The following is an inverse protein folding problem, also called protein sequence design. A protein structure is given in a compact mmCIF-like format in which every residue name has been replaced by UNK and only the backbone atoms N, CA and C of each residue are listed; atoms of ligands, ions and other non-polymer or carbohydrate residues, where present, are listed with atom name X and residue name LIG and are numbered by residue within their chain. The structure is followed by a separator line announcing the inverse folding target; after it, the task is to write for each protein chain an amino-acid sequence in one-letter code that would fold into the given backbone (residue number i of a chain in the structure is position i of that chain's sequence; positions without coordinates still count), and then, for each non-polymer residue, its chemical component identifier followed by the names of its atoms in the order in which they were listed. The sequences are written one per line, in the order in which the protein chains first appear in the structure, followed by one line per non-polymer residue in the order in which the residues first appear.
data_IF_355368158912
#
_entry.id   IF_355368158912
#
_cell.length_a   1.000
_cell.length_b   1.000
_cell.length_c   1.000
_cell.angle_alpha   90.00
_cell.angle_beta   90.00
_cell.angle_gamma   90.00
#
_symmetry.space_group_name_H-M   'P 1'
#
loop_
_entity.id
_entity.type
_entity.pdbx_description
1 polymer ?
#
# COMPACT_ATOMS: atom_id res chain seq x y z
N UNK A 1 -12.29 -46.72 27.57
CA UNK A 1 -10.62 -46.67 28.19
C UNK A 1 -9.95 -45.42 28.06
N UNK A 2 -9.44 -45.14 29.44
CA UNK A 2 -8.90 -44.43 29.69
C UNK A 2 -7.58 -43.91 29.77
N UNK A 3 -6.68 -42.72 29.77
CA UNK A 3 -6.09 -41.93 29.20
C UNK A 3 -4.48 -42.08 29.95
N UNK A 4 -3.15 -41.65 29.24
CA UNK A 4 -2.70 -40.80 30.08
C UNK A 4 -2.30 -39.25 29.96
N UNK A 5 -2.06 -38.88 31.04
CA UNK A 5 -1.16 -37.53 31.19
C UNK A 5 0.05 -37.20 31.41
N UNK A 6 0.18 -36.01 30.81
CA UNK A 6 1.60 -35.17 31.20
C UNK A 6 1.94 -34.13 30.85
N UNK A 7 2.64 -33.14 31.29
CA UNK A 7 2.80 -32.14 32.13
C UNK A 7 3.42 -30.91 32.13
N UNK A 8 3.14 -29.70 32.89
CA UNK A 8 4.36 -28.92 33.12
C UNK A 8 5.19 -27.85 31.57
N UNK A 9 4.62 -26.50 31.43
CA UNK A 9 5.65 -25.41 31.69
C UNK A 9 4.75 -24.58 31.15
N UNK A 10 4.48 -23.04 32.29
CA UNK A 10 5.31 -22.40 32.47
C UNK A 10 6.13 -21.50 31.56
N UNK A 11 5.25 -19.96 31.68
CA UNK A 11 5.23 -19.23 30.65
C UNK A 11 4.51 -17.76 30.55
N UNK A 12 4.91 -16.59 31.94
CA UNK A 12 4.67 -15.74 31.77
C UNK A 12 3.23 -14.77 31.14
N UNK A 13 2.05 -14.61 32.02
CA UNK A 13 1.40 -13.76 32.30
C UNK A 13 2.29 -12.05 32.08
N UNK A 14 2.12 -11.55 31.07
CA UNK A 14 2.58 -10.36 30.89
C UNK A 14 1.40 -9.52 30.81
N UNK A 15 1.30 -8.87 32.28
CA UNK A 15 -0.02 -7.80 32.61
C UNK A 15 0.65 -6.94 31.71
N UNK A 16 -0.30 -5.91 30.50
CA UNK A 16 -0.55 -5.04 29.76
C UNK A 16 -1.53 -4.36 30.50
N UNK A 17 -0.65 -2.50 31.60
CA UNK A 17 -1.59 -2.12 32.15
C UNK A 17 -2.69 -1.37 31.46
N UNK A 18 -4.10 -1.68 32.36
CA UNK A 18 -4.92 -0.34 31.96
C UNK A 18 -4.81 1.07 31.96
N UNK A 19 -5.08 2.03 30.65
CA UNK A 19 -4.15 3.66 30.53
C UNK A 19 -5.66 3.70 31.88
N UNK A 20 -5.42 5.10 32.50
CA UNK A 20 -6.27 5.35 33.49
C UNK A 20 -6.91 6.81 32.72
N UNK A 21 -8.63 5.97 32.64
CA UNK A 21 -9.27 7.43 32.61
C UNK A 21 -9.11 8.82 32.97
N UNK A 22 -8.94 9.84 32.41
CA UNK A 22 -8.60 11.32 32.31
C UNK A 22 -9.87 11.60 32.87
N UNK A 23 -10.22 11.83 34.57
CA UNK A 23 -10.95 12.99 34.53
C UNK A 23 -10.66 14.31 35.42
N UNK A 24 -11.21 15.38 35.03
CA UNK A 24 -10.88 16.32 35.80
C UNK A 24 -10.78 16.79 37.30
N UNK A 25 -9.30 16.70 37.45
CA UNK A 25 -9.26 16.98 39.27
C UNK A 25 -9.23 18.71 39.01
N UNK A 26 -10.13 19.00 39.94
CA UNK A 26 -10.38 20.93 40.21
C UNK A 26 -9.23 20.62 41.46
N UNK A 27 -8.37 21.31 41.35
CA UNK A 27 -7.20 21.01 42.41
C UNK A 27 -7.48 22.84 43.27
N UNK A 28 -7.95 22.29 44.47
CA UNK A 28 -7.89 23.70 45.47
C UNK A 28 -6.58 23.28 46.64
N UNK A 29 -5.50 23.81 46.00
CA UNK A 29 -4.74 24.35 47.50
C UNK A 29 -3.51 25.55 47.20
N UNK A 30 -4.42 26.38 48.13
CA UNK A 30 -3.35 27.42 49.17
C UNK A 30 -1.69 27.32 48.76
N UNK A 31 -0.92 28.20 48.67
CA UNK A 31 0.22 28.37 49.07
C UNK A 31 0.84 29.46 48.29
N UNK A 32 1.60 30.57 49.27
CA UNK A 32 1.94 31.92 48.58
C UNK A 32 3.66 31.38 47.43
N UNK A 33 3.85 32.39 46.76
CA UNK A 33 4.93 33.55 47.08
C UNK A 33 4.55 35.13 46.64
N UNK A 34 5.38 36.46 47.10
CA UNK A 34 4.94 37.62 47.31
C UNK A 34 5.26 38.10 45.65
N UNK A 35 5.22 39.41 45.93
CA UNK A 35 5.74 40.37 45.21
C UNK A 35 5.32 41.13 44.19
N UNK A 36 5.07 42.71 44.86
CA UNK A 36 4.19 43.76 44.53
C UNK A 36 3.78 43.97 42.48
N UNK A 37 3.10 44.92 42.73
CA UNK A 37 3.15 45.61 41.64
C UNK A 37 2.68 47.27 42.29
N UNK A 38 3.04 48.46 42.06
CA UNK A 38 2.75 49.60 41.95
C UNK A 38 1.85 49.92 41.55
N UNK A 39 0.81 51.35 41.56
CA UNK A 39 0.17 52.30 41.23
C UNK A 39 -0.93 52.42 41.50
N UNK A 40 -1.22 53.27 43.01
CA UNK A 40 -1.28 54.85 42.46
C UNK A 40 -1.61 55.66 42.28
N UNK A 41 -2.86 55.72 42.85
CA UNK A 41 -3.68 57.25 42.49
C UNK A 41 -4.57 57.53 44.13
N UNK A 42 -3.99 58.70 44.62
CA UNK A 42 -3.77 59.97 44.83
C UNK A 42 -5.31 60.79 45.03
N UNK A 43 -5.13 61.16 46.02
CA UNK A 43 -6.61 62.52 46.71
C UNK A 43 -7.02 61.82 47.63
N UNK A 44 -7.52 62.96 48.56
CA UNK A 44 -6.33 63.93 49.29
C UNK A 44 -5.98 64.17 50.80
N UNK A 45 -5.35 64.37 51.67
CA UNK A 45 -4.96 64.23 52.88
C UNK A 45 -5.75 65.20 53.42
N UNK A 46 -6.59 65.09 54.44
CA UNK A 46 -7.28 65.56 55.37
C UNK A 46 -6.44 66.03 56.41
N UNK A 47 -5.89 67.26 56.48
CA UNK A 47 -4.70 67.46 57.55
C UNK A 47 -5.48 67.26 58.95
N UNK A 48 -5.18 66.34 59.57
CA UNK A 48 -5.08 66.46 60.81
C UNK A 48 -4.33 67.67 61.74
N UNK A 49 -5.10 68.38 61.88
CA UNK A 49 -4.27 69.82 62.43
C UNK A 49 -4.40 69.12 63.98
N UNK A 50 -3.15 68.84 64.45
CA UNK A 50 -2.88 68.86 65.68
C UNK A 50 -2.36 70.06 66.17
N UNK A 51 -3.47 71.22 66.62
CA UNK A 51 -4.08 72.08 67.10
C UNK A 51 -3.77 71.99 68.18
N UNK A 52 -2.84 71.66 69.81
CA UNK A 52 -3.29 72.14 70.81
C UNK A 52 -3.89 73.41 71.21
N UNK A 53 -5.14 72.57 71.73
CA UNK A 53 -5.92 73.17 72.09
C UNK A 53 -6.67 72.43 73.84
N UNK A 54 -6.34 72.64 75.17
CA UNK A 54 -6.12 72.27 76.02
C UNK A 54 -8.06 72.01 76.35
N UNK A 55 -8.73 70.77 76.00
CA UNK A 55 -9.98 70.60 76.35
C UNK A 55 -10.06 69.86 77.16
N UNK A 56 -10.25 70.75 78.46
CA UNK A 56 -10.69 70.14 79.44
C UNK A 56 -11.10 69.60 79.71
N UNK A 57 -11.67 68.04 80.18
CA UNK A 57 -12.67 66.94 79.79
C UNK A 57 -13.73 68.38 81.09
N UNK A 58 -14.87 68.93 80.77
CA UNK A 58 -15.94 69.83 80.87
C UNK A 58 -16.73 68.79 82.14
N UNK A 59 -16.19 68.64 83.24
CA UNK A 59 -17.10 67.90 84.03
C UNK A 59 -18.19 68.01 84.35
N UNK A 60 -19.28 68.06 83.37
CA UNK A 60 -21.01 68.26 83.65
C UNK A 60 -21.25 68.51 85.17
N UNK A 61 -20.84 69.07 86.00
CA UNK A 61 -20.93 69.61 87.11
C UNK A 61 -22.34 70.51 87.36
N UNK A 62 -23.37 69.81 88.22
CA UNK A 62 -24.38 70.50 88.11
C UNK A 62 -24.58 71.81 89.69
N UNK A 63 -25.02 72.13 89.64
CA UNK A 63 -25.16 73.23 90.62
C UNK A 63 -26.03 72.38 91.34
N UNK A 64 -26.12 72.85 92.68
CA UNK A 64 -26.13 72.52 94.13
C UNK A 64 -27.70 72.09 93.61
N UNK A 65 -28.39 73.29 93.29
CA UNK A 65 -29.79 73.85 93.00
C UNK A 65 -30.46 72.65 91.89
N UNK A 66 -29.77 72.34 90.85
CA UNK A 66 -29.72 71.62 89.44
C UNK A 66 -29.76 70.51 89.99
N UNK A 67 -29.10 69.92 90.58
CA UNK A 67 -29.04 68.05 91.25
C UNK A 67 -30.30 68.34 92.35
N UNK A 68 -30.24 68.63 92.94
CA UNK A 68 -31.73 68.82 93.90
C UNK A 68 -32.88 68.62 93.20
N UNK A 69 -32.80 69.56 92.04
CA UNK A 69 -34.00 69.41 91.09
C UNK A 69 -33.82 67.73 90.43
N UNK A 70 -32.94 67.44 89.92
CA UNK A 70 -32.59 66.35 89.05
C UNK A 70 -32.54 64.93 90.35
N UNK A 71 -32.58 65.18 91.38
CA UNK A 71 -32.97 64.07 92.33
C UNK A 71 -34.46 63.65 92.63
N UNK A 72 -34.94 64.78 92.76
CA UNK A 72 -36.29 64.49 93.09
C UNK A 72 -36.67 64.60 91.75
N UNK A 73 -36.83 64.57 90.50
CA UNK A 73 -37.18 64.05 89.08
C UNK A 73 -37.02 62.33 89.30
N UNK A 74 -35.56 61.88 89.80
CA UNK A 74 -34.75 60.53 89.15
C UNK A 74 -35.87 60.09 90.62
N UNK A 75 -35.99 60.35 91.19
CA UNK A 75 -36.61 59.41 92.70
C UNK A 75 -38.08 59.58 91.99
N UNK A 76 -38.68 59.99 91.72
CA UNK A 76 -40.32 60.23 91.09
C UNK A 76 -40.48 59.17 89.29
N UNK A 77 -39.21 59.13 89.13
CA UNK A 77 -39.03 58.29 87.91
C UNK A 77 -38.86 56.76 88.46
N UNK A 78 -37.98 56.79 89.21
CA UNK A 78 -38.21 55.38 90.08
C UNK A 78 -39.39 54.73 90.51
N UNK A 79 -39.75 55.92 91.61
CA UNK A 79 -41.44 55.11 91.77
C UNK A 79 -42.11 55.01 90.77
N UNK A 80 -42.32 55.65 89.60
CA UNK A 80 -42.76 55.25 88.58
C UNK A 80 -42.43 53.92 87.95
N UNK A 81 -41.58 53.68 87.61
CA UNK A 81 -40.31 52.50 87.00
C UNK A 81 -41.11 51.00 88.11
N UNK A 82 -40.95 51.38 89.48
CA UNK A 82 -41.40 50.87 89.89
C UNK A 82 -42.51 49.98 90.16
N UNK A 83 -43.71 51.29 90.27
CA UNK A 83 -45.00 51.42 90.14
C UNK A 83 -45.30 49.86 88.59
N UNK A 84 -44.78 50.70 87.39
CA UNK A 84 -44.84 49.93 86.37
C UNK A 84 -44.20 48.46 86.08
N UNK A 85 -43.32 48.12 86.76
CA UNK A 85 -42.56 47.15 87.38
C UNK A 85 -43.96 46.17 88.11
N UNK A 86 -44.76 46.66 88.83
CA UNK A 86 -45.58 45.89 89.47
C UNK A 86 -46.85 45.69 89.08
N UNK A 87 -47.00 46.58 87.81
CA UNK A 87 -48.34 46.40 87.12
C UNK A 87 -47.91 45.33 85.47
N UNK A 88 -46.38 45.27 84.96
CA UNK A 88 -46.30 44.34 84.18
C UNK A 88 -46.04 43.00 85.11
N UNK A 89 -46.73 41.53 84.86
CA UNK A 89 -46.66 40.22 85.03
C UNK A 89 -45.38 40.44 85.00
N UNK A 90 -44.57 40.75 86.32
CA UNK A 90 -43.48 39.63 86.35
C UNK A 90 -43.65 38.45 86.59
N UNK A 91 -43.09 37.50 86.28
CA UNK A 91 -42.99 36.09 85.50
C UNK A 91 -43.07 35.20 87.15
N UNK A 92 -43.25 35.83 88.30
CA UNK A 92 -42.93 35.28 89.48
C UNK A 92 -44.35 36.03 90.56
N UNK A 93 -45.66 36.40 89.83
CA UNK A 93 -46.80 36.31 90.47
C UNK A 93 -47.64 35.17 90.18
N UNK A 94 -47.83 34.08 90.98
CA UNK A 94 -48.08 33.37 90.35
C UNK A 94 -49.75 33.47 90.29
N UNK A 95 -50.74 34.06 90.43
CA UNK A 95 -51.92 34.79 89.43
C UNK A 95 -51.54 34.64 88.46
N UNK A 96 -50.64 35.52 87.60
CA UNK A 96 -50.83 36.39 86.06
C UNK A 96 -49.75 35.67 85.56
N UNK A 97 -48.89 34.14 86.42
CA UNK A 97 -48.43 33.31 84.93
C UNK A 97 -49.84 32.96 84.40
N UNK A 98 -50.40 32.31 85.06
CA UNK A 98 -51.82 31.43 84.82
C UNK A 98 -52.51 32.56 83.18
N UNK A 99 -52.31 33.76 82.97
CA UNK A 99 -52.97 34.78 82.10
C UNK A 99 -51.78 34.85 81.01
N UNK A 100 -50.60 35.15 81.08
CA UNK A 100 -49.64 34.46 79.96
C UNK A 100 -49.41 33.20 79.34
N UNK A 101 -50.07 32.51 80.63
CA UNK A 101 -49.56 30.60 79.90
C UNK A 101 -50.83 30.83 79.49
N UNK A 102 -52.05 31.68 79.69
CA UNK A 102 -53.69 31.31 79.25
C UNK A 102 -53.53 31.58 77.31
N UNK A 103 -52.17 33.06 77.13
CA UNK A 103 -52.21 33.38 75.52
C UNK A 103 -51.80 32.55 75.48
N UNK A 104 -50.77 32.04 75.94
CA UNK A 104 -49.92 30.93 74.62
C UNK A 104 -50.49 30.01 75.08
N UNK A 105 -51.19 29.12 75.62
CA UNK A 105 -51.81 28.04 75.97
C UNK A 105 -53.32 27.99 74.85
N UNK A 106 -53.85 29.75 74.86
CA UNK A 106 -55.09 29.46 73.87
C UNK A 106 -54.35 29.93 72.38
N UNK A 107 -53.41 30.30 72.15
CA UNK A 107 -52.64 30.21 70.77
C UNK A 107 -51.75 28.83 70.54
N UNK A 108 -51.49 27.72 71.58
CA UNK A 108 -51.27 26.82 71.10
C UNK A 108 -52.57 25.72 71.18
N UNK A 109 -53.80 26.17 71.39
CA UNK A 109 -55.15 25.69 71.35
C UNK A 109 -55.40 25.83 70.31
N UNK A 110 -55.28 27.05 69.19
CA UNK A 110 -55.80 27.70 68.14
C UNK A 110 -54.64 27.13 66.97
N UNK A 111 -53.60 26.66 66.90
CA UNK A 111 -52.37 25.78 66.64
C UNK A 111 -53.29 24.24 66.40
N UNK A 112 -53.61 23.84 67.83
CA UNK A 112 -53.86 22.32 67.72
C UNK A 112 -55.33 22.07 66.95
N UNK A 113 -56.14 23.30 67.18
CA UNK A 113 -57.20 23.26 66.70
C UNK A 113 -56.89 23.57 64.82
N UNK A 114 -56.29 24.13 64.02
CA UNK A 114 -55.31 24.05 62.98
C UNK A 114 -54.95 22.87 62.31
N UNK A 115 -54.40 22.13 63.81
CA UNK A 115 -53.46 21.01 62.79
C UNK A 115 -55.01 19.59 63.29
N UNK A 116 -55.66 20.02 63.85
CA UNK A 116 -56.80 19.42 63.85
C UNK A 116 -57.89 19.18 62.20
N UNK A 117 -58.33 20.58 62.04
CA UNK A 117 -58.82 20.80 60.83
C UNK A 117 -57.91 20.47 59.39
N UNK A 118 -56.51 20.15 59.41
CA UNK A 118 -55.69 19.91 58.94
C UNK A 118 -55.65 18.44 58.48
N UNK A 119 -56.07 18.12 59.76
CA UNK A 119 -56.13 16.56 59.84
C UNK A 119 -57.07 15.79 59.10
N UNK A 120 -58.70 16.33 59.53
CA UNK A 120 -59.82 16.43 59.15
C UNK A 120 -59.87 16.53 57.45
N UNK A 121 -59.18 17.45 56.95
CA UNK A 121 -58.72 17.66 55.63
C UNK A 121 -58.17 16.77 55.02
N UNK A 122 -57.14 15.89 55.44
CA UNK A 122 -56.70 14.80 54.88
C UNK A 122 -57.27 13.95 54.56
N UNK A 123 -58.01 13.52 55.87
CA UNK A 123 -58.75 12.51 55.89
C UNK A 123 -60.06 12.45 55.01
N UNK A 124 -60.99 14.00 54.55
CA UNK A 124 -61.66 14.10 53.34
C UNK A 124 -60.91 13.78 51.85
N UNK A 125 -59.84 14.43 52.28
CA UNK A 125 -59.02 14.05 50.78
C UNK A 125 -58.79 12.87 50.08
N UNK A 126 -58.54 11.61 51.35
CA UNK A 126 -58.51 10.59 51.36
C UNK A 126 -59.79 9.88 50.84
N UNK A 127 -60.54 10.21 51.38
CA UNK A 127 -62.14 9.47 51.09
C UNK A 127 -62.35 10.05 49.95
N UNK A 128 -62.53 11.32 49.51
CA UNK A 128 -62.55 11.53 48.09
C UNK A 128 -61.20 10.53 46.97
N UNK A 129 -60.22 10.44 47.19
CA UNK A 129 -59.43 10.18 46.14
C UNK A 129 -59.73 8.47 46.31
N UNK A 130 -59.97 7.96 47.24
CA UNK A 130 -60.95 6.45 47.22
C UNK A 130 -62.00 6.37 46.55
N UNK A 131 -62.73 6.96 46.55
CA UNK A 131 -64.23 7.41 45.79
C UNK A 131 -64.07 7.55 44.32
N UNK A 132 -62.48 8.55 43.98
CA UNK A 132 -62.58 8.87 42.66
C UNK A 132 -62.47 7.57 41.62
N UNK A 133 -60.96 6.96 42.55
CA UNK A 133 -60.40 5.35 42.05
C UNK A 133 -61.88 4.67 41.90
N UNK A 134 -62.51 5.06 42.43
CA UNK A 134 -63.79 3.52 42.86
C UNK A 134 -64.68 3.74 41.08
N UNK A 135 -65.14 4.99 41.23
CA UNK A 135 -65.79 5.71 39.69
C UNK A 135 -64.82 5.72 38.81
N UNK A 136 -63.53 5.57 38.77
CA UNK A 136 -62.69 5.22 37.51
C UNK A 136 -62.83 3.84 36.83
N UNK A 137 -63.70 3.93 35.90
CA UNK A 137 -64.57 2.41 35.82
C UNK A 137 -66.05 2.32 34.83
N UNK A 138 -66.47 3.17 36.24
CA UNK A 138 -67.71 3.42 35.66
C UNK A 138 -68.33 3.99 34.87
N UNK A 139 -69.09 4.24 34.01
CA UNK A 139 -69.79 5.41 33.04
C UNK A 139 -70.77 6.52 33.89
N UNK A 140 -70.34 6.79 34.89
CA UNK A 140 -70.73 7.93 35.62
C UNK A 140 -69.73 9.06 35.79
N UNK A 141 -69.92 9.52 34.58
CA UNK A 141 -68.67 10.75 33.93
C UNK A 141 -69.47 11.64 34.75
N UNK A 142 -70.73 12.01 35.20
CA UNK A 142 -71.08 13.49 36.31
C UNK A 142 -70.44 13.31 37.61
N UNK A 143 -70.84 12.47 37.78
CA UNK A 143 -70.39 11.76 39.39
C UNK A 143 -68.70 11.75 39.83
N UNK A 144 -67.66 11.33 38.93
CA UNK A 144 -66.58 11.23 39.02
C UNK A 144 -66.16 12.74 38.60
N UNK A 145 -66.79 14.11 37.33
CA UNK A 145 -66.81 15.21 37.62
C UNK A 145 -66.83 16.06 39.12
N UNK A 146 -67.98 15.45 39.94
CA UNK A 146 -67.66 16.35 40.98
C UNK A 146 -67.25 16.19 42.24
N UNK A 147 -66.87 14.89 42.06
CA UNK A 147 -65.75 14.47 42.51
C UNK A 147 -64.06 15.25 42.41
N UNK A 148 -64.04 15.02 40.90
CA UNK A 148 -62.72 15.78 40.83
C UNK A 148 -63.07 17.02 41.17
N UNK A 149 -64.25 18.03 41.40
CA UNK A 149 -63.91 19.09 41.39
C UNK A 149 -63.60 19.67 42.81
N UNK A 150 -64.47 18.43 43.86
CA UNK A 150 -64.37 18.80 45.53
C UNK A 150 -62.72 18.42 45.85
N UNK A 151 -62.62 17.44 45.14
CA UNK A 151 -60.74 17.59 45.21
C UNK A 151 -60.03 18.35 45.12
N UNK A 152 -60.27 19.35 44.39
CA UNK A 152 -59.80 20.04 43.41
C UNK A 152 -59.84 21.26 45.17
N UNK A 153 -61.37 21.33 45.51
CA UNK A 153 -60.95 22.42 46.31
C UNK A 153 -60.71 21.96 47.47
N UNK A 154 -61.12 20.62 48.04
CA UNK A 154 -59.97 20.22 49.40
C UNK A 154 -58.72 20.03 49.17
N UNK A 155 -57.96 19.93 47.93
CA UNK A 155 -56.75 20.42 47.73
C UNK A 155 -56.40 22.02 47.96
N UNK A 156 -56.99 22.92 47.43
CA UNK A 156 -57.01 24.27 47.82
C UNK A 156 -56.79 24.82 49.20
N UNK A 157 -58.30 24.21 50.09
CA UNK A 157 -58.05 24.25 51.21
C UNK A 157 -57.08 24.05 52.11
N UNK A 158 -56.98 22.73 51.63
CA UNK A 158 -55.29 21.63 52.29
C UNK A 158 -54.02 22.64 52.24
N UNK A 159 -54.16 23.69 50.95
CA UNK A 159 -52.80 24.10 50.70
C UNK A 159 -53.02 25.69 51.94
N UNK A 160 -53.86 26.08 51.64
CA UNK A 160 -54.81 27.74 52.04
C UNK A 160 -54.34 27.39 53.91
N UNK A 161 -54.91 25.84 54.39
CA UNK A 161 -54.97 25.58 56.00
C UNK A 161 -53.37 25.38 56.25
N UNK A 162 -52.29 24.44 56.00
CA UNK A 162 -50.93 24.42 55.55
C UNK A 162 -50.01 25.71 55.95
N UNK A 163 -50.49 27.02 54.80
CA UNK A 163 -50.23 27.92 54.76
C UNK A 163 -50.03 28.83 56.27
N UNK A 164 -51.29 28.81 56.22
CA UNK A 164 -51.92 29.53 57.54
C UNK A 164 -51.40 28.69 58.97
N UNK A 165 -51.13 27.81 58.59
CA UNK A 165 -50.28 26.56 59.80
C UNK A 165 -49.01 27.12 59.93
N UNK A 166 -48.53 27.06 58.74
CA UNK A 166 -46.91 27.34 59.01
C UNK A 166 -46.66 28.95 59.43
N UNK A 167 -47.96 29.85 59.14
CA UNK A 167 -47.84 31.37 59.03
C UNK A 167 -47.91 31.28 61.07
N UNK A 168 -48.57 31.02 61.49
CA UNK A 168 -48.89 30.83 62.41
C UNK A 168 -47.92 30.11 63.37
N UNK A 169 -47.26 29.59 63.26
CA UNK A 169 -45.87 28.57 63.73
C UNK A 169 -45.00 29.74 63.61
N UNK A 170 -44.55 30.27 61.86
CA UNK A 170 -43.66 30.87 62.32
C UNK A 170 -44.07 32.45 62.92
N UNK A 171 -44.78 32.99 63.43
CA UNK A 171 -45.36 34.08 63.98
C UNK A 171 -45.73 34.21 65.30
N UNK A 172 -45.27 32.71 65.82
CA UNK A 172 -45.73 32.26 67.67
C UNK A 172 -44.08 33.24 68.04
N UNK A 173 -45.29 34.52 68.76
CA UNK A 173 -43.94 35.33 69.34
C UNK A 173 -43.78 34.48 70.69
N UNK A 174 -41.72 34.27 71.04
CA UNK A 174 -42.20 33.72 72.42
C UNK A 174 -42.32 34.36 72.97
N UNK A 175 -43.57 34.96 73.85
CA UNK A 175 -44.39 36.34 74.56
C UNK A 175 -43.68 36.03 75.87
N UNK A 176 -43.10 34.84 76.24
CA UNK A 176 -43.05 34.48 77.76
C UNK A 176 -41.34 34.92 77.50
N UNK A 177 -40.16 34.61 76.53
CA UNK A 177 -38.95 35.22 76.37
C UNK A 177 -39.24 36.87 76.59
N UNK A 178 -39.95 37.21 75.35
CA UNK A 178 -40.48 39.03 75.07
C UNK A 178 -40.63 39.49 76.72
N UNK A 179 -40.96 38.79 77.56
CA UNK A 179 -41.77 39.05 78.88
C UNK A 179 -40.80 39.29 79.53
N UNK A 180 -40.08 38.00 79.97
CA UNK A 180 -38.46 37.78 80.27
C UNK A 180 -37.20 39.21 80.20
N UNK A 181 -37.54 39.15 78.76
CA UNK A 181 -36.13 40.09 78.19
C UNK A 181 -36.63 41.87 78.63
N UNK A 182 -38.12 42.12 78.90
CA UNK A 182 -38.92 43.39 79.15
C UNK A 182 -38.67 43.74 80.33
N UNK A 183 -39.02 42.49 81.04
CA UNK A 183 -38.31 42.64 83.15
C UNK A 183 -36.93 42.98 82.94
N UNK A 184 -35.75 42.10 82.56
CA UNK A 184 -34.28 42.37 82.42
C UNK A 184 -34.32 43.69 82.33
N UNK A 185 -34.80 43.99 81.42
CA UNK A 185 -34.59 46.10 80.22
C UNK A 185 -35.05 46.57 81.40
N UNK A 186 -35.98 46.48 81.67
CA UNK A 186 -36.49 47.40 83.08
C UNK A 186 -35.65 47.09 84.74
N UNK A 187 -35.36 46.44 84.53
CA UNK A 187 -34.53 45.95 86.50
C UNK A 187 -33.38 46.45 85.66
N UNK A 188 -32.04 46.78 84.76
CA UNK A 188 -31.21 47.38 84.08
C UNK A 188 -31.38 48.87 83.99
N UNK A 189 -32.30 49.43 83.53
CA UNK A 189 -32.50 50.94 83.93
C UNK A 189 -33.09 51.44 85.41
N UNK A 190 -33.65 50.56 86.27
CA UNK A 190 -34.13 50.58 87.24
C UNK A 190 -32.25 51.28 88.12
N UNK A 191 -32.06 50.10 87.89
CA UNK A 191 -30.16 49.90 88.60
C UNK A 191 -29.68 51.18 88.01
N UNK A 192 -29.73 51.73 86.58
CA UNK A 192 -29.00 52.96 86.05
C UNK A 192 -29.32 54.06 86.94
N UNK A 193 -30.81 53.96 87.14
CA UNK A 193 -31.22 55.35 87.54
C UNK A 193 -31.04 55.59 89.04
N UNK A 194 -30.91 54.27 89.63
CA UNK A 194 -30.43 54.48 91.46
C UNK A 194 -29.28 54.45 91.54
N UNK A 195 -28.21 54.80 90.40
CA UNK A 195 -26.68 54.59 90.25
C UNK A 195 -26.60 56.13 89.70
N UNK A 196 -27.64 56.64 89.02
CA UNK A 196 -27.36 58.10 89.05
C UNK A 196 -27.84 58.85 89.87
N UNK A 197 -28.96 58.44 90.82
CA UNK A 197 -29.41 59.06 91.90
C UNK A 197 -28.15 59.27 93.01
N UNK A 198 -27.09 58.54 93.28
CA UNK A 198 -26.26 58.31 94.25
C UNK A 198 -25.36 59.14 93.25
N UNK A 199 -24.73 59.10 92.13
CA UNK A 199 -23.88 60.10 91.69
C UNK A 199 -24.28 61.47 91.66
N UNK A 200 -25.59 61.82 91.11
CA UNK A 200 -25.88 63.41 91.83
C UNK A 200 -25.99 63.64 92.89
N UNK A 201 -26.41 62.90 94.01
CA UNK A 201 -26.50 63.02 95.98
C UNK A 201 -24.97 63.62 96.45
N UNK A 202 -24.30 62.67 95.77
CA UNK A 202 -22.67 62.32 96.50
C UNK A 202 -21.46 63.41 95.97
N UNK A 203 -21.87 63.30 94.42
CA UNK A 203 -20.51 64.12 93.69
C UNK A 203 -20.89 65.20 92.54
N UNK A 204 -22.24 65.36 92.45
CA UNK A 204 -23.26 66.54 91.36
C UNK A 204 -23.08 65.75 89.98
N UNK A 205 -22.65 64.74 89.92
CA UNK A 205 -22.60 64.77 88.33
C UNK A 205 -23.30 63.65 87.69
N UNK A 206 -23.00 63.12 86.49
CA UNK A 206 -23.99 62.05 86.32
C UNK A 206 -23.51 61.34 84.67
N UNK A 207 -21.82 61.50 85.06
CA UNK A 207 -20.65 60.56 84.16
C UNK A 207 -21.24 59.21 84.01
N UNK A 208 -21.59 58.67 84.84
CA UNK A 208 -21.90 57.35 84.81
C UNK A 208 -22.74 56.70 83.79
N UNK A 209 -24.17 57.44 83.58
CA UNK A 209 -24.50 57.25 82.86
C UNK A 209 -24.59 57.79 81.54
N UNK A 210 -24.08 58.69 81.29
CA UNK A 210 -23.31 59.40 79.79
C UNK A 210 -22.64 58.12 79.71
N UNK A 211 -21.58 57.82 80.49
CA UNK A 211 -20.39 56.34 80.24
C UNK A 211 -21.45 55.18 79.11
N UNK A 212 -22.40 55.01 80.36
CA UNK A 212 -22.87 53.82 79.85
C UNK A 212 -24.10 54.16 78.15
N UNK A 213 -24.92 55.41 78.81
CA UNK A 213 -25.76 55.20 77.29
C UNK A 213 -24.29 55.58 76.03
N UNK A 214 -23.36 55.92 76.10
CA UNK A 214 -22.36 56.22 74.90
C UNK A 214 -22.08 54.57 74.37
N UNK A 215 -21.53 53.66 75.37
CA UNK A 215 -21.30 52.19 75.20
C UNK A 215 -22.24 51.60 74.97
N UNK A 216 -23.83 51.63 75.38
CA UNK A 216 -25.38 51.10 74.37
C UNK A 216 -25.16 51.56 73.17
N UNK A 217 -25.25 53.06 72.81
CA UNK A 217 -25.03 53.01 71.38
C UNK A 217 -24.10 52.60 70.64
N UNK A 218 -22.99 52.89 71.20
CA UNK A 218 -21.91 52.04 70.24
C UNK A 218 -22.05 50.51 70.19
N UNK A 219 -22.48 50.12 70.83
CA UNK A 219 -23.30 48.47 70.70
C UNK A 219 -24.10 48.35 69.54
N UNK A 220 -25.50 49.17 70.16
CA UNK A 220 -25.71 49.30 68.86
C UNK A 220 -25.85 49.23 67.27
N UNK A 221 -24.96 50.43 67.45
CA UNK A 221 -24.44 50.54 66.22
C UNK A 221 -23.58 49.14 65.81
N UNK A 222 -22.68 48.51 66.64
CA UNK A 222 -22.21 47.40 66.16
C UNK A 222 -22.83 46.36 65.70
N UNK A 223 -23.96 46.16 66.30
CA UNK A 223 -25.26 45.34 66.25
C UNK A 223 -25.74 45.58 64.71
N UNK A 224 -26.08 46.58 64.70
CA UNK A 224 -26.42 47.38 63.47
C UNK A 224 -25.76 46.38 61.86
N UNK A 225 -24.72 46.78 62.30
CA UNK A 225 -23.64 46.42 61.45
C UNK A 225 -23.24 44.81 61.26
N UNK A 226 -23.45 44.20 61.75
CA UNK A 226 -23.04 43.06 61.84
C UNK A 226 -24.40 42.48 61.43
N UNK A 227 -25.69 42.73 61.82
CA UNK A 227 -27.17 42.46 61.20
C UNK A 227 -26.94 43.26 59.25
N UNK A 228 -26.09 44.27 58.74
CA UNK A 228 -25.91 44.62 57.33
C UNK A 228 -24.85 43.28 56.95
N UNK A 229 -24.13 43.35 57.27
CA UNK A 229 -22.93 42.25 57.13
C UNK A 229 -23.89 40.85 56.90
N UNK A 230 -24.30 40.52 57.77
CA UNK A 230 -25.30 39.56 57.38
C UNK A 230 -26.40 39.12 56.51
N UNK A 231 -26.59 40.47 56.35
CA UNK A 231 -27.91 40.26 55.11
C UNK A 231 -27.09 40.43 53.80
N UNK A 232 -25.83 40.94 53.95
CA UNK A 232 -25.00 41.34 52.61
C UNK A 232 -24.16 39.60 52.51
N UNK A 233 -23.89 39.13 53.20
CA UNK A 233 -23.28 37.65 53.31
C UNK A 233 -24.86 37.15 52.96
N UNK A 234 -25.64 36.94 53.65
CA UNK A 234 -27.00 35.84 52.83
C UNK A 234 -27.25 36.17 51.23
N UNK A 235 -27.29 37.34 51.45
CA UNK A 235 -27.56 38.04 49.95
C UNK A 235 -26.64 37.23 48.79
N UNK A 236 -24.93 37.43 49.24
CA UNK A 236 -23.39 36.65 48.50
C UNK A 236 -23.91 35.41 48.24
N UNK A 237 -24.29 34.46 49.25
CA UNK A 237 -24.27 33.14 49.35
C UNK A 237 -25.71 32.92 48.13
N UNK A 238 -26.63 33.04 48.45
CA UNK A 238 -27.75 33.23 47.28
C UNK A 238 -27.51 33.45 46.02
N UNK A 239 -26.83 34.32 45.93
CA UNK A 239 -26.12 34.73 44.41
C UNK A 239 -25.17 33.11 43.96
N UNK A 240 -24.33 33.36 44.77
CA UNK A 240 -23.46 31.92 44.12
C UNK A 240 -23.77 30.15 44.42
N UNK A 241 -25.26 30.15 45.18
CA UNK A 241 -25.84 28.79 45.17
C UNK A 241 -26.92 29.18 43.44
N UNK A 242 -27.45 30.06 43.42
CA UNK A 242 -27.88 30.33 41.67
C UNK A 242 -27.04 30.48 40.87
N UNK A 243 -25.90 30.72 40.79
CA UNK A 243 -25.02 30.56 40.06
C UNK A 243 -24.19 29.01 40.03
N UNK A 244 -24.14 28.98 40.95
CA UNK A 244 -23.53 27.08 40.78
C UNK A 244 -24.78 26.35 40.23
N UNK A 245 -26.00 26.45 40.44
CA UNK A 245 -26.92 25.70 40.07
C UNK A 245 -27.31 26.12 38.21
N UNK A 246 -26.80 27.37 37.94
CA UNK A 246 -26.55 27.81 36.59
C UNK A 246 -25.27 26.74 35.91
N UNK A 247 -24.73 27.18 36.31
CA UNK A 247 -23.22 25.73 36.12
C UNK A 247 -23.06 24.45 35.83
N UNK A 248 -23.98 24.25 36.80
CA UNK A 248 -24.12 22.27 36.87
C UNK A 248 -25.35 22.17 35.70
N UNK A 249 -26.12 23.07 35.62
CA UNK A 249 -26.79 23.14 34.39
C UNK A 249 -26.67 23.15 33.00
N UNK A 250 -25.83 24.14 32.77
CA UNK A 250 -24.79 24.25 31.76
C UNK A 250 -23.55 23.47 31.12
N UNK A 251 -23.30 22.75 32.34
CA UNK A 251 -22.29 21.55 32.79
C UNK A 251 -23.37 20.07 32.01
N UNK A 252 -24.44 19.86 32.27
CA UNK A 252 -25.65 18.86 32.06
C UNK A 252 -25.44 18.81 30.67
N UNK A 253 -25.92 19.91 30.17
CA UNK A 253 -26.37 20.35 28.74
C UNK A 253 -25.00 19.92 27.77
N UNK A 254 -23.82 20.37 28.39
CA UNK A 254 -22.24 19.96 27.71
C UNK A 254 -22.34 18.55 27.48
N UNK A 255 -22.39 18.04 28.87
CA UNK A 255 -22.34 16.91 29.22
C UNK A 255 -22.93 15.89 28.18
N UNK A 256 -24.61 16.22 27.64
CA UNK A 256 -25.10 15.59 27.01
C UNK A 256 -25.01 15.53 25.48
N UNK A 257 -24.54 17.15 24.85
CA UNK A 257 -24.02 17.36 23.96
C UNK A 257 -22.98 16.44 23.54
N UNK A 258 -21.90 16.60 23.86
CA UNK A 258 -20.61 15.77 23.78
C UNK A 258 -20.91 14.40 23.85
N UNK A 259 -21.39 13.37 24.86
CA UNK A 259 -22.16 12.11 24.37
C UNK A 259 -22.74 11.76 23.54
N UNK A 260 -23.79 13.04 22.90
CA UNK A 260 -24.59 13.01 21.54
C UNK A 260 -23.68 12.70 20.65
N UNK A 261 -22.45 13.77 20.33
CA UNK A 261 -21.58 13.66 19.43
C UNK A 261 -20.39 12.49 19.17
N UNK A 262 -20.04 11.79 20.44
CA UNK A 262 -19.31 10.69 20.61
C UNK A 262 -19.85 9.33 19.93
N UNK A 263 -21.67 9.51 20.30
CA UNK A 263 -22.10 8.61 19.50
C UNK A 263 -22.37 8.44 17.65
N UNK A 264 -22.67 9.72 17.78
CA UNK A 264 -22.43 10.04 15.97
C UNK A 264 -21.28 9.62 15.95
N UNK A 265 -20.08 9.74 16.14
CA UNK A 265 -18.96 9.93 15.88
C UNK A 265 -18.60 7.78 15.52
N UNK A 266 -18.93 7.72 17.22
CA UNK A 266 -19.06 6.27 16.90
C UNK A 266 -19.94 5.37 15.93
N UNK A 267 -21.02 6.10 15.61
CA UNK A 267 -21.72 5.09 14.46
C UNK A 267 -21.09 5.38 12.99
N UNK A 268 -20.51 6.59 12.56
CA UNK A 268 -19.64 7.19 11.73
C UNK A 268 -18.41 5.94 11.59
N UNK A 269 -17.27 5.98 12.66
CA UNK A 269 -16.66 5.07 12.30
C UNK A 269 -16.81 3.72 11.93
N UNK A 270 -18.30 3.01 12.66
CA UNK A 270 -18.63 1.93 12.59
C UNK A 270 -19.24 1.49 11.25
N UNK A 271 -19.95 2.05 10.59
CA UNK A 271 -19.90 2.28 8.97
C UNK A 271 -19.35 2.75 8.01
N UNK A 272 -18.05 3.25 8.47
CA UNK A 272 -16.55 3.16 7.84
C UNK A 272 -16.14 2.11 7.88
N UNK A 273 -15.86 1.14 9.15
CA UNK A 273 -15.70 0.07 9.00
C UNK A 273 -16.18 -1.11 8.11
N UNK A 274 -17.22 -0.63 8.41
CA UNK A 274 -18.21 -2.10 7.39
C UNK A 274 -18.79 -1.39 6.17
N UNK A 275 -18.49 -0.18 5.50
CA UNK A 275 -18.22 0.26 4.44
C UNK A 275 -16.25 -0.30 3.26
N UNK A 276 -15.23 -0.19 4.22
CA UNK A 276 -14.05 -1.09 3.57
C UNK A 276 -14.03 -1.93 3.80
N UNK A 277 -14.62 -2.76 5.00
CA UNK A 277 -14.73 -4.15 5.27
C UNK A 277 -15.58 -4.90 3.62
N UNK A 278 -16.46 -4.25 3.54
CA UNK A 278 -17.32 -4.82 2.29
C UNK A 278 -16.29 -3.92 1.25
N UNK A 279 -16.00 -3.38 0.50
CA UNK A 279 -14.91 -2.93 -0.20
C UNK A 279 -14.05 -4.15 -0.66
N UNK A 280 -13.32 -3.89 0.47
CA UNK A 280 -12.21 -5.38 0.46
C UNK A 280 -12.41 -6.52 0.39
N UNK A 281 -13.53 -7.04 0.85
CA UNK A 281 -14.23 -8.37 0.54
C UNK A 281 -14.71 -8.31 -0.98
N UNK A 282 -15.28 -6.90 -1.75
CA UNK A 282 -15.59 -7.40 -3.13
C UNK A 282 -14.59 -7.13 -4.23
N UNK A 283 -13.79 -6.17 -3.96
CA UNK A 283 -12.27 -5.98 -4.36
C UNK A 283 -11.40 -7.54 -4.61
N UNK A 284 -11.35 -8.25 -3.26
CA UNK A 284 -10.89 -9.66 -2.90
C UNK A 284 -11.45 -10.26 -4.27
N UNK A 285 -13.02 -10.64 -4.03
CA UNK A 285 -13.16 -11.48 -5.37
C UNK A 285 -13.62 -11.03 -6.48
N UNK A 286 -13.62 -10.12 -6.62
CA UNK A 286 -13.29 -9.14 -8.62
C UNK A 286 -11.50 -9.47 -8.61
N UNK A 287 -10.98 -9.58 -7.90
CA UNK A 287 -8.96 -9.70 -8.17
C UNK A 287 -9.19 -11.48 -8.45
N UNK A 288 -10.06 -12.29 -7.31
CA UNK A 288 -9.79 -13.93 -7.24
C UNK A 288 -10.50 -14.44 -8.48
N UNK A 289 -11.47 -13.92 -9.15
CA UNK A 289 -12.51 -14.20 -10.43
C UNK A 289 -11.33 -13.34 -11.73
N UNK A 290 -10.62 -12.56 -11.64
CA UNK A 290 -10.46 -12.28 -12.89
C UNK A 290 -8.71 -12.82 -12.62
N UNK A 291 -8.11 -13.59 -11.72
CA UNK A 291 -6.53 -14.70 -11.46
C UNK A 291 -7.64 -15.96 -12.34
N UNK A 292 -8.56 -16.31 -11.68
CA UNK A 292 -8.97 -17.63 -12.12
C UNK A 292 -9.68 -17.63 -13.46
N UNK A 293 -10.14 -16.39 -14.31
CA UNK A 293 -10.24 -16.11 -15.65
C UNK A 293 -9.17 -16.04 -16.62
N UNK A 294 -7.71 -15.21 -16.28
CA UNK A 294 -6.61 -15.69 -16.36
C UNK A 294 -5.92 -17.00 -16.34
N UNK A 295 -5.78 -16.98 -15.66
CA UNK A 295 -5.48 -18.85 -15.23
C UNK A 295 -6.49 -19.49 -16.25
N UNK A 296 -7.28 -19.91 -16.45
CA UNK A 296 -8.32 -20.69 -17.27
C UNK A 296 -7.89 -20.44 -18.56
N UNK A 297 -7.50 -18.81 -19.44
CA UNK A 297 -6.62 -18.33 -20.50
C UNK A 297 -5.57 -19.38 -21.27
N UNK A 298 -4.64 -19.09 -19.58
CA UNK A 298 -3.30 -19.47 -19.88
C UNK A 298 -3.26 -20.83 -19.72
N UNK A 299 -3.92 -21.74 -19.04
CA UNK A 299 -4.00 -22.85 -19.71
C UNK A 299 -4.59 -23.62 -20.74
N UNK A 300 -5.38 -22.74 -21.58
CA UNK A 300 -5.78 -23.00 -23.31
C UNK A 300 -4.86 -23.20 -23.45
N UNK A 301 -4.01 -22.22 -23.59
CA UNK A 301 -2.98 -21.55 -24.49
C UNK A 301 -1.58 -22.94 -24.40
N UNK A 302 -1.38 -23.01 -22.64
CA UNK A 302 -0.76 -24.08 -22.89
C UNK A 302 -0.88 -25.47 -23.26
N UNK A 303 -2.22 -25.80 -23.25
CA UNK A 303 -2.44 -27.26 -24.02
C UNK A 303 -2.16 -26.98 -25.61
N UNK A 304 -2.73 -25.58 -26.07
CA UNK A 304 -2.57 -25.28 -27.62
C UNK A 304 -0.92 -25.13 -28.01
N UNK A 305 -0.18 -24.72 -27.15
CA UNK A 305 1.73 -25.10 -27.05
C UNK A 305 1.64 -26.35 -27.31
N UNK A 306 1.34 -27.20 -26.23
CA UNK A 306 1.58 -28.60 -26.55
C UNK A 306 1.45 -29.41 -27.44
N UNK A 307 0.14 -29.27 -27.71
CA UNK A 307 -0.48 -29.59 -29.01
C UNK A 307 0.38 -29.31 -30.42
N UNK A 308 0.52 -28.48 -30.54
CA UNK A 308 1.48 -27.65 -31.75
C UNK A 308 2.65 -28.50 -31.46
N UNK A 309 3.40 -29.06 -30.19
CA UNK A 309 4.53 -29.43 -29.81
C UNK A 309 4.51 -30.21 -30.75
N UNK A 310 3.76 -31.39 -29.94
CA UNK A 310 3.47 -32.54 -30.57
C UNK A 310 3.53 -32.71 -31.99
N UNK A 311 2.74 -31.69 -33.00
CA UNK A 311 2.57 -31.75 -33.99
C UNK A 311 4.28 -31.38 -34.83
N UNK A 312 4.83 -30.74 -34.43
CA UNK A 312 5.81 -30.56 -34.84
C UNK A 312 6.98 -32.02 -34.52
N UNK A 313 6.94 -32.98 -33.16
CA UNK A 313 7.52 -33.79 -33.16
C UNK A 313 7.47 -34.97 -33.92
N UNK A 314 6.17 -35.06 -34.20
CA UNK A 314 5.34 -36.08 -35.05
C UNK A 314 6.31 -35.45 -36.50
N UNK A 315 5.93 -33.99 -37.42
CA UNK A 315 6.95 -33.86 -38.28
C UNK A 315 8.55 -33.88 -38.09
N UNK A 316 8.60 -34.06 -37.26
CA UNK A 316 10.32 -33.95 -37.47
C UNK A 316 10.89 -35.08 -37.49
N UNK A 317 9.56 -36.93 -36.81
CA UNK A 317 9.82 -37.93 -36.89
C UNK A 317 10.05 -38.47 -38.25
N UNK A 318 9.07 -38.05 -38.83
CA UNK A 318 9.13 -38.01 -40.32
C UNK A 318 9.60 -37.66 -41.39
N UNK A 319 10.59 -36.75 -41.18
CA UNK A 319 11.61 -35.44 -41.69
C UNK A 319 12.85 -36.23 -41.38
N UNK A 320 12.85 -37.10 -40.47
CA UNK A 320 14.22 -37.55 -39.80
C UNK A 320 14.29 -39.48 -40.34
N UNK A 321 13.07 -39.74 -40.36
CA UNK A 321 12.58 -41.01 -41.14
C UNK A 321 12.94 -40.85 -42.71
N UNK A 322 12.99 -39.77 -43.00
CA UNK A 322 12.75 -39.66 -44.59
C UNK A 322 14.01 -39.36 -45.02
N UNK A 323 14.82 -38.53 -44.25
CA UNK A 323 16.12 -38.55 -44.24
C UNK A 323 17.16 -39.63 -44.44
N UNK A 324 17.03 -40.18 -43.18
CA UNK A 324 17.13 -41.92 -42.89
C UNK A 324 17.44 -42.70 -44.14
N UNK A 325 16.06 -42.98 -44.96
CA UNK A 325 15.64 -43.66 -45.64
C UNK A 325 16.61 -42.70 -47.28
N UNK A 326 16.95 -41.45 -47.61
CA UNK A 326 17.09 -40.93 -48.39
C UNK A 326 18.97 -41.16 -48.15
N UNK A 327 20.09 -41.10 -47.02
CA UNK A 327 20.71 -41.52 -46.91
C UNK A 327 21.12 -42.60 -46.90
N UNK A 328 20.23 -43.79 -46.81
CA UNK A 328 20.71 -44.96 -47.08
C UNK A 328 20.48 -45.12 -48.67
N UNK A 329 19.66 -44.62 -49.05
CA UNK A 329 19.65 -44.22 -50.78
C UNK A 329 20.88 -44.18 -51.16
N UNK A 330 21.15 -43.19 -50.91
CA UNK A 330 22.26 -42.55 -51.93
C UNK A 330 23.76 -43.23 -51.53
N UNK A 331 23.99 -43.97 -50.22
CA UNK A 331 24.98 -44.90 -49.81
C UNK A 331 24.82 -45.86 -50.59
N UNK A 332 23.61 -46.66 -50.95
CA UNK A 332 23.75 -47.80 -51.87
C UNK A 332 24.08 -47.64 -53.08
N UNK A 333 23.46 -46.48 -53.47
CA UNK A 333 23.64 -46.11 -54.71
C UNK A 333 24.90 -45.57 -55.04
N UNK A 334 25.89 -45.02 -54.13
CA UNK A 334 27.70 -44.78 -53.94
C UNK A 334 28.29 -45.83 -54.08
N UNK A 335 28.00 -47.16 -53.54
CA UNK A 335 28.52 -48.28 -53.11
C UNK A 335 28.04 -48.87 -54.55
N UNK A 336 27.07 -48.65 -55.26
CA UNK A 336 27.04 -49.62 -56.35
C UNK A 336 27.81 -49.01 -57.66
N UNK A 337 27.81 -47.80 -57.69
CA UNK A 337 28.51 -46.59 -58.78
C UNK A 337 30.20 -46.79 -58.45
N UNK A 338 30.38 -47.02 -57.28
CA UNK A 338 31.87 -47.80 -56.39
C UNK A 338 32.46 -49.09 -57.16
N UNK A 339 31.23 -49.96 -57.18
CA UNK A 339 31.11 -51.18 -57.73
C UNK A 339 31.23 -50.95 -59.48
N UNK A 340 30.46 -50.53 -60.39
CA UNK A 340 30.65 -50.54 -61.47
C UNK A 340 31.90 -49.91 -61.85
N UNK A 341 32.37 -48.93 -61.11
CA UNK A 341 33.47 -48.02 -61.66
C UNK A 341 34.67 -49.03 -60.88
N UNK A 342 34.58 -50.15 -60.14
CA UNK A 342 35.62 -51.21 -60.26
C UNK A 342 35.42 -52.22 -60.83
N UNK A 343 34.00 -52.47 -61.49
CA UNK A 343 34.11 -53.54 -62.91
C UNK A 343 34.23 -52.80 -63.96
N UNK A 344 34.31 -51.82 -64.52
CA UNK A 344 34.97 -51.03 -65.09
C UNK A 344 36.68 -50.91 -65.42
N UNK A 345 37.77 -50.91 -64.08
CA UNK A 345 38.40 -50.48 -63.93
C UNK A 345 39.14 -52.35 -63.85
N UNK A 346 38.49 -52.93 -63.26
CA UNK A 346 39.00 -54.52 -63.74
C UNK A 346 38.62 -55.23 -65.14
N UNK A 347 37.43 -54.61 -65.65
CA UNK A 347 37.54 -54.85 -67.16
C UNK A 347 38.20 -54.39 -67.80
N UNK A 348 39.16 -52.70 -68.10
CA UNK A 348 40.24 -52.12 -68.51
C UNK A 348 41.49 -52.81 -68.13
N UNK A 349 41.34 -53.28 -67.19
CA UNK A 349 42.67 -53.65 -66.87
C UNK A 349 42.70 -55.08 -67.68
N UNK A 350 41.82 -56.07 -67.53
CA UNK A 350 42.06 -56.89 -67.81
C UNK A 350 42.00 -56.87 -69.67
N UNK A 351 41.44 -56.27 -70.70
CA UNK A 351 41.81 -55.47 -72.01
C UNK A 351 43.14 -55.68 -71.68
N UNK A 352 43.53 -53.85 -71.27
CA UNK A 352 44.61 -53.71 -71.29
C UNK A 352 45.98 -54.32 -71.18
N UNK A 353 45.85 -55.89 -70.38
CA UNK A 353 46.60 -57.02 -70.24
C UNK A 353 46.47 -57.73 -71.23
N UNK A 354 45.17 -58.32 -71.83
CA UNK A 354 44.98 -59.03 -72.86
C UNK A 354 45.58 -58.11 -74.37
N UNK A 355 45.42 -56.95 -74.36
CA UNK A 355 46.27 -55.97 -75.85
C UNK A 355 47.33 -55.83 -75.15
N UNK A 356 48.18 -56.02 -74.57
CA UNK A 356 49.45 -56.43 -73.70
C UNK A 356 50.14 -57.71 -74.34
N UNK A 357 49.48 -58.71 -74.09
CA UNK A 357 49.78 -60.20 -74.29
C UNK A 357 49.66 -60.02 -75.67
N UNK A 358 48.64 -59.90 -76.44
CA UNK A 358 49.03 -60.09 -77.90
C UNK A 358 49.89 -59.08 -78.74
N UNK A 359 50.07 -58.15 -78.23
CA UNK A 359 51.18 -57.56 -78.42
C UNK A 359 52.65 -57.95 -78.27
N UNK A 360 52.65 -58.36 -77.16
CA UNK A 360 53.97 -59.45 -76.56
C UNK A 360 54.25 -60.51 -77.76
N UNK A 361 52.57 -61.30 -78.09
CA UNK A 361 52.92 -62.31 -79.42
C UNK A 361 53.25 -61.87 -80.73
N UNK A 362 52.54 -60.80 -81.28
CA UNK A 362 52.85 -60.17 -82.62
C UNK A 362 54.35 -59.88 -82.24
N UNK A 363 54.89 -59.00 -80.79
CA UNK A 363 56.60 -59.15 -80.82
C UNK A 363 57.56 -59.99 -81.17
N UNK A 364 56.60 -61.92 -80.57
CA UNK A 364 57.60 -62.83 -80.76
C UNK A 364 57.31 -63.08 -82.25
N UNK A 365 56.20 -63.10 -82.67
CA UNK A 365 56.24 -63.35 -84.14
C UNK A 365 56.99 -62.64 -85.29
N UNK A 366 56.60 -60.97 -85.07
CA UNK A 366 57.82 -60.66 -85.89
C UNK A 366 58.93 -60.77 -85.40
N UNK A 367 59.67 -61.36 -84.23
CA UNK A 367 60.91 -61.93 -84.08
C UNK A 367 61.08 -63.05 -84.96
N UNK A 368 60.68 -63.77 -84.84
CA UNK A 368 60.69 -65.48 -85.49
C UNK A 368 60.50 -64.59 -87.12
N UNK A 369 59.97 -64.05 -87.56
CA UNK A 369 59.71 -63.67 -88.97
C UNK A 369 61.11 -63.06 -89.59
N UNK A 370 61.97 -62.07 -88.00
CA UNK A 370 62.92 -61.21 -88.46
C UNK A 370 63.79 -62.74 -88.50
N UNK A 371 63.94 -63.72 -87.75
CA UNK A 371 64.64 -64.61 -87.47
C UNK A 371 64.65 -65.59 -89.30
N UNK A 372 63.50 -65.66 -89.49
CA UNK A 372 63.18 -66.77 -90.92
C UNK A 372 64.22 -65.78 -91.86
N UNK A 373 63.55 -64.07 -91.98
CA UNK A 373 63.90 -63.41 -93.42
C UNK A 373 65.47 -63.65 -92.68
N UNK A 374 66.47 -63.39 -91.52
CA UNK A 374 67.90 -63.60 -91.67
C UNK A 374 68.55 -64.75 -92.13
N UNK A 375 67.86 -66.30 -92.20
CA UNK A 375 68.33 -67.48 -92.53
C UNK A 375 67.96 -67.08 -93.98
N UNK A 376 66.84 -66.75 -94.64
CA UNK A 376 66.96 -66.96 -95.97
C UNK A 376 67.47 -65.80 -96.23
N UNK A 377 68.47 -64.67 -95.98
CA UNK A 377 69.21 -63.86 -96.65
C UNK A 377 70.76 -64.46 -96.73
N UNK A 378 70.74 -64.92 -95.51
CA UNK A 378 72.12 -65.66 -95.13
C UNK A 378 72.23 -66.94 -96.44
N UNK A 379 71.23 -67.85 -96.68
CA UNK A 379 71.04 -68.55 -97.35
C UNK A 379 71.51 -68.02 -99.37
N UNK A 380 70.54 -66.83 -99.34
CA UNK A 380 70.64 -65.72 -100.93
C UNK A 380 72.66 -65.71 -100.86
N UNK A 381 73.12 -64.97 -99.63
CA UNK A 381 74.11 -64.52 -99.70
C UNK A 381 75.38 -65.69 -100.02
N UNK A 382 74.59 -66.96 -99.54
CA UNK A 382 75.86 -67.90 -99.93
C UNK A 382 75.81 -68.52 -101.28
N UNK A 383 73.87 -68.29 -101.76
CA UNK A 383 73.98 -68.67 -102.82
C UNK A 383 74.74 -67.37 -104.18
N UNK A 384 74.78 -66.56 -103.90
CA UNK A 384 75.69 -65.61 -104.51
C UNK A 384 76.87 -65.57 -104.37
N UNK A 385 77.54 -65.97 -103.27
CA UNK A 385 79.00 -66.33 -103.43
C UNK A 385 79.24 -67.74 -104.37
N UNK A 386 78.33 -68.96 -104.17
CA UNK A 386 78.83 -70.37 -105.31
C UNK A 386 78.27 -69.23 -106.49
N UNK A 387 77.41 -68.82 -106.93
CA UNK A 387 77.49 -68.20 -108.80
C UNK A 387 78.67 -67.21 -109.25
N UNK A 388 79.31 -66.36 -107.78
CA UNK A 388 79.90 -65.70 -108.68
C UNK A 388 81.54 -65.79 -108.70
N UNK A 389 82.02 -67.59 -107.68
CA UNK A 389 83.05 -68.44 -108.01
C UNK A 389 82.99 -68.95 -109.38
N UNK A 390 82.17 -69.94 -109.66
CA UNK A 390 81.45 -70.41 -111.02
C UNK A 390 81.65 -69.55 -112.06
N UNK A 391 81.38 -68.44 -112.11
CA UNK A 391 81.59 -67.20 -112.73
C UNK A 391 82.80 -66.98 -113.75
N UNK A 392 83.20 -66.76 -112.48
CA UNK A 392 85.20 -66.49 -112.28
C UNK A 392 85.84 -67.66 -113.29
N UNK A 393 85.37 -68.81 -112.70
CA UNK A 393 86.18 -69.79 -113.16
C UNK A 393 85.99 -69.75 -114.43
N UNK A 394 84.89 -69.65 -115.36
CA UNK A 394 84.13 -69.84 -116.73
C UNK A 394 85.07 -68.56 -117.64
N UNK A 395 85.25 -66.87 -116.70
CA UNK A 395 85.95 -66.11 -117.58
C UNK A 395 87.30 -66.17 -118.16
N UNK A 396 87.95 -67.23 -117.16
CA UNK A 396 89.61 -67.75 -117.53
C UNK A 396 89.25 -68.78 -118.54
N UNK A 397 88.49 -69.25 -118.50
CA UNK A 397 88.66 -70.44 -119.41
C UNK A 397 88.49 -69.79 -120.99
N UNK A 398 87.62 -68.86 -121.06
CA UNK A 398 86.88 -68.22 -122.33
C UNK A 398 88.10 -67.13 -122.80
N UNK A 399 89.12 -66.24 -121.88
CA UNK A 399 90.06 -65.26 -122.31
C UNK A 399 90.85 -66.27 -123.29
N UNK A 400 91.20 -67.64 -122.85
CA UNK A 400 92.55 -68.19 -123.49
C UNK A 400 92.16 -68.70 -125.12
N UNK A 401 91.57 -68.88 -125.59
CA UNK A 401 90.77 -68.98 -126.84
C UNK A 401 90.84 -68.15 -127.40
N UNK A 402 90.51 -67.18 -127.23
CA UNK A 402 90.18 -65.76 -128.28
C UNK A 402 91.40 -64.95 -129.00
N UNK A 403 92.57 -65.51 -128.19
CA UNK A 403 93.99 -65.02 -128.46
C UNK A 403 94.75 -65.75 -130.04
N UNK A 404 94.59 -67.01 -129.46
CA UNK A 404 94.89 -67.94 -130.84
C UNK A 404 93.98 -68.06 -131.78
N UNK A 405 92.96 -67.52 -131.96
CA UNK A 405 91.75 -67.00 -133.54
C UNK A 405 92.26 -65.69 -134.86
N UNK A 406 92.92 -65.09 -133.66
CA UNK A 406 93.48 -63.63 -134.26
C UNK A 406 94.77 -63.32 -134.90
N UNK A 407 95.25 -64.47 -134.86
CA UNK A 407 97.01 -64.18 -135.84
C UNK A 407 96.15 -65.14 -137.36
N UNK A 408 95.55 -66.06 -137.15
CA UNK A 408 94.80 -66.76 -138.43
C UNK A 408 94.31 -66.26 -139.55
N UNK A 409 93.51 -65.01 -138.91
CA UNK A 409 92.65 -64.29 -139.52
C UNK A 409 93.59 -63.28 -140.70
N UNK A 410 94.69 -62.79 -140.32
CA UNK A 410 95.43 -61.59 -140.57
C UNK A 410 96.33 -62.05 -142.24
N UNK A 411 96.91 -63.51 -142.19
CA UNK A 411 97.32 -64.18 -143.07
C UNK A 411 96.13 -63.99 -144.57
N UNK A 412 95.54 -64.92 -144.32
CA UNK A 412 94.69 -64.78 -145.62
C UNK A 412 93.69 -63.90 -145.75
N UNK A 413 94.04 -62.31 -146.14
CA UNK A 413 93.18 -61.18 -146.58
C UNK A 413 94.22 -60.57 -147.23
N UNK A 414 95.36 -61.23 -147.48
CA UNK A 414 96.39 -59.89 -148.60
C UNK A 414 95.88 -60.67 -150.18
N UNK A 415 96.34 -61.90 -150.08
CA UNK A 415 96.23 -62.47 -151.47
C UNK A 415 95.29 -62.46 -152.38
N UNK A 416 94.19 -62.03 -151.64
CA UNK A 416 92.74 -61.39 -152.15
C UNK A 416 92.76 -60.35 -153.25
N UNK A 417 93.77 -59.26 -152.80
CA UNK A 417 93.42 -57.84 -153.22
C UNK A 417 94.35 -57.82 -155.17
N UNK A 418 95.18 -58.74 -155.25
CA UNK A 418 96.13 -59.06 -156.47
C UNK A 418 94.95 -59.31 -157.69
N UNK A 419 93.85 -60.42 -157.20
CA UNK A 419 93.47 -60.69 -158.20
C UNK A 419 92.35 -60.28 -158.87
N UNK A 420 91.35 -59.00 -158.17
CA UNK A 420 90.69 -58.32 -158.61
C UNK A 420 90.77 -57.50 -159.82
N UNK A 421 92.18 -57.08 -159.72
CA UNK A 421 92.47 -56.04 -160.78
C UNK A 421 92.62 -56.52 -162.39
N UNK A 422 93.33 -57.43 -162.36
CA UNK A 422 93.66 -58.16 -163.84
C UNK A 422 92.29 -58.60 -164.30
N UNK A 423 90.98 -58.85 -163.92
CA UNK A 423 89.75 -59.39 -164.19
C UNK A 423 89.32 -58.29 -164.88
N UNK A 424 89.09 -56.90 -164.30
CA UNK A 424 88.18 -55.78 -164.81
C UNK A 424 88.38 -55.45 -165.80
N UNK A 425 89.36 -55.49 -166.95
CA UNK A 425 89.08 -55.01 -168.01
C UNK A 425 89.63 -55.20 -169.09
N UNK A 426 89.72 -56.97 -170.01
CA UNK A 426 89.63 -57.42 -170.96
C UNK A 426 87.79 -57.59 -170.91
N UNK A 427 86.96 -57.38 -169.95
CA UNK A 427 85.81 -56.97 -169.90
C UNK A 427 85.14 -55.84 -170.74
N UNK A 428 86.20 -54.35 -170.94
CA UNK A 428 85.90 -53.89 -171.55
C UNK A 428 86.01 -53.66 -173.34
N UNK A 429 86.16 -55.17 -173.84
CA UNK A 429 86.46 -54.81 -175.04
C UNK A 429 85.65 -56.14 -175.84
N UNK A 430 84.59 -56.39 -175.08
CA UNK A 430 83.19 -57.22 -175.85
C UNK A 430 82.63 -56.81 -175.85
N UNK A 431 81.71 -55.31 -175.16
CA UNK A 431 80.43 -55.13 -175.03
C UNK A 431 80.05 -53.87 -176.06
N UNK A 432 80.61 -53.20 -176.68
CA UNK A 432 80.49 -52.16 -177.74
C UNK A 432 80.53 -52.23 -179.09
N UNK A 433 80.79 -53.77 -179.75
CA UNK A 433 79.96 -54.33 -181.18
C UNK A 433 79.03 -54.28 -180.87
N UNK A 434 77.62 -54.42 -179.75
CA UNK A 434 76.21 -54.48 -180.04
C UNK A 434 75.39 -53.23 -179.53
N UNK A 435 76.35 -51.75 -179.70
CA UNK A 435 75.18 -51.29 -180.32
C UNK A 435 74.59 -51.63 -181.58
N UNK A 436 72.88 -51.08 -181.47
CA UNK A 436 72.80 -50.11 -182.40
C UNK A 436 71.03 -50.28 -182.67
N UNK A 437 70.28 -50.36 -180.89
CA UNK A 437 69.15 -49.78 -181.70
C UNK A 437 68.66 -48.77 -180.46
N UNK A 438 69.23 -47.79 -180.49
CA UNK A 438 68.65 -46.75 -180.22
C UNK A 438 69.04 -46.65 -178.50
N UNK A 439 69.50 -45.65 -177.61
CA UNK A 439 70.50 -44.57 -177.42
C UNK A 439 69.48 -43.80 -176.50
N UNK A 440 70.80 -43.74 -175.40
CA UNK A 440 70.29 -42.48 -174.56
C UNK A 440 69.65 -42.29 -173.28
N UNK A 441 70.32 -42.63 -172.42
CA UNK A 441 70.45 -42.25 -170.80
C UNK A 441 69.87 -43.25 -169.72
N UNK A 442 70.33 -43.99 -169.19
CA UNK A 442 70.80 -44.81 -168.50
C UNK A 442 70.58 -44.44 -167.03
N UNK A 443 70.10 -44.47 -165.45
CA UNK A 443 69.57 -46.02 -165.38
C UNK A 443 68.98 -45.96 -163.93
N UNK A 444 68.76 -47.06 -163.54
CA UNK A 444 68.60 -48.76 -163.13
C UNK A 444 69.33 -48.08 -161.78
N UNK A 445 68.88 -48.42 -160.19
CA UNK A 445 68.17 -49.86 -159.93
C UNK A 445 69.12 -50.21 -159.27
N UNK A 446 68.86 -50.91 -158.35
CA UNK A 446 67.83 -51.59 -157.41
C UNK A 446 68.09 -52.53 -156.20
N UNK A 447 66.78 -52.97 -155.55
CA UNK A 447 67.07 -54.28 -154.89
C UNK A 447 67.06 -53.98 -153.31
N UNK A 448 66.13 -53.90 -152.61
CA UNK A 448 64.97 -54.99 -152.06
C UNK A 448 65.10 -56.15 -151.56
N UNK A 449 65.33 -56.05 -150.49
CA UNK A 449 64.54 -57.32 -149.25
C UNK A 449 65.04 -58.31 -149.04
N UNK A 450 65.46 -58.55 -147.71
CA UNK A 450 64.82 -59.39 -147.46
C UNK A 450 65.60 -60.38 -145.59
N UNK A 451 64.65 -60.36 -144.93
CA UNK A 451 65.43 -61.66 -143.57
C UNK A 451 66.04 -60.86 -142.80
N UNK A 452 66.80 -61.35 -141.73
CA UNK A 452 65.80 -62.15 -141.01
C UNK A 452 66.17 -62.61 -139.89
N UNK A 453 65.95 -62.14 -138.37
CA UNK A 453 66.22 -63.29 -137.15
C UNK A 453 67.81 -63.57 -136.79
N UNK A 454 67.58 -63.17 -135.27
CA UNK A 454 67.94 -63.64 -134.52
C UNK A 454 68.34 -62.50 -133.32
N UNK A 455 67.11 -62.85 -131.85
CA UNK A 455 67.27 -63.65 -131.20
C UNK A 455 68.46 -64.05 -129.75
N UNK A 456 68.39 -63.46 -128.76
CA UNK A 456 69.33 -63.60 -127.80
C UNK A 456 69.39 -61.96 -127.18
N UNK A 457 69.73 -62.23 -126.11
CA UNK A 457 69.52 -63.39 -125.10
C UNK A 457 69.15 -62.58 -123.63
#
# INVERSE_FOLDING_TARGET
MKPPAASLAGGALSSASPAPLNSPQVSSTHTAPGAAPNGSTAGPPVASNSSGGGGGTVYWQLSPVEAFRAVVLIEEALRQLLFVSKLVPSSNSSQNKNQLDELAISKGDEIVKMIKEQSLLEEKFKELTDAKQKLKGLSNIEKLRSVENELEEISQKMRESNKELCRSLKQNPNIQENAVKLQLERQKIQEWYADLLNEVKESFTFKSLQDRVTAEKHQQEKLNEIKKRTRESTQAVRLLEAELKKETAEYEREMKYTNAEINKLKEELQQNRLRSSLKLSFEEKQLAAQEASLLRVLQQKEVDLEEALVVEQKRNVSEETSHAHLSKFAKEYILKVQKERQEWYDRFTQETEEKQRVLTDLLKHQNTIMRTLAVTQQRLDDDQEHREKEEKDAMQKAQILIERSRQEERLANDSVKILRHFARLYLKKVQDILEAQKSKKKGKGGGKKGGGNAKGK
#
